data_IF_784561023578
#
_entry.id   IF_784561023578
#
_cell.length_a   1.000
_cell.length_b   1.000
_cell.length_c   1.000
_cell.angle_alpha   90.00
_cell.angle_beta   90.00
_cell.angle_gamma   90.00
#
_symmetry.space_group_name_H-M   'P 1'
#
loop_
_entity.id
_entity.type
_entity.pdbx_description
1 polymer ?
#
# COMPACT_ATOMS: atom_id res chain seq x y z
N UNK A 1 24.85 1.27 -10.03
CA UNK A 1 23.75 0.69 -10.32
C UNK A 1 22.30 1.59 -10.22
N UNK A 2 21.93 2.29 -11.42
CA UNK A 2 21.24 3.19 -11.30
C UNK A 2 20.06 3.12 -10.64
N UNK A 3 19.40 3.34 -9.61
CA UNK A 3 18.07 3.40 -9.49
C UNK A 3 16.96 4.35 -10.22
N UNK A 4 16.41 3.74 -11.48
CA UNK A 4 15.22 4.39 -11.95
C UNK A 4 13.94 4.24 -11.20
N UNK A 5 14.02 4.96 -10.65
CA UNK A 5 12.57 5.44 -9.98
C UNK A 5 11.74 5.61 -10.57
N UNK A 6 11.20 4.36 -11.41
CA UNK A 6 10.13 4.44 -12.56
C UNK A 6 8.74 5.17 -11.99
N UNK A 7 8.75 6.43 -11.82
CA UNK A 7 7.60 7.33 -11.63
C UNK A 7 6.39 6.72 -12.20
N UNK A 8 5.31 6.46 -11.51
CA UNK A 8 4.10 5.41 -12.40
C UNK A 8 3.40 6.75 -13.12
N UNK A 9 2.90 6.65 -14.30
CA UNK A 9 1.85 7.53 -15.18
C UNK A 9 0.91 8.39 -14.21
N UNK A 10 0.72 9.70 -14.89
CA UNK A 10 -0.45 10.21 -14.04
C UNK A 10 -1.56 9.30 -13.90
N UNK A 11 -2.01 9.23 -12.35
CA UNK A 11 -3.28 8.53 -12.66
C UNK A 11 -3.12 7.10 -12.00
N UNK A 12 -1.75 6.54 -11.94
CA UNK A 12 -1.43 5.49 -11.62
C UNK A 12 -0.69 5.36 -10.15
N UNK A 13 -1.69 4.31 -9.42
CA UNK A 13 -0.82 4.33 -7.66
C UNK A 13 0.71 3.70 -7.53
N UNK A 14 1.02 4.12 -6.79
CA UNK A 14 2.71 4.15 -6.21
C UNK A 14 2.59 2.78 -5.35
N UNK A 15 2.30 1.52 -5.78
CA UNK A 15 2.20 0.22 -4.73
C UNK A 15 3.18 0.26 -3.35
N UNK A 16 3.18 0.43 -2.50
CA UNK A 16 4.46 -0.18 -1.30
C UNK A 16 4.47 -0.90 -0.60
N UNK A 17 5.05 -2.72 -0.51
CA UNK A 17 4.76 -3.66 -0.09
C UNK A 17 5.39 -3.40 1.19
N UNK A 18 4.56 -4.14 1.96
CA UNK A 18 5.11 -4.58 3.52
C UNK A 18 6.31 -5.47 3.72
N UNK A 19 7.44 -5.04 4.44
CA UNK A 19 8.73 -6.11 4.73
C UNK A 19 8.04 -7.75 5.13
N UNK A 20 7.54 -7.94 5.78
CA UNK A 20 6.83 -8.53 6.50
C UNK A 20 5.78 -9.76 5.41
N UNK A 21 5.69 -9.24 4.07
CA UNK A 21 4.84 -9.98 2.91
C UNK A 21 6.20 -10.70 2.12
N UNK A 22 5.90 -12.03 2.75
CA UNK A 22 7.15 -13.30 1.93
C UNK A 22 5.64 -14.29 1.62
N UNK A 23 6.49 -15.34 0.32
CA UNK A 23 5.48 -15.95 -0.48
C UNK A 23 5.63 -16.76 0.28
N UNK A 24 6.16 -17.81 1.42
CA UNK A 24 6.33 -18.69 1.92
C UNK A 24 5.34 -18.65 3.34
N UNK A 25 4.40 -17.47 3.15
CA UNK A 25 3.62 -17.29 4.23
C UNK A 25 3.31 -16.42 4.91
N UNK A 26 3.65 -14.91 4.68
CA UNK A 26 3.99 -13.82 5.73
C UNK A 26 2.67 -13.36 5.19
N UNK A 27 2.19 -12.67 6.04
CA UNK A 27 0.90 -11.38 5.87
C UNK A 27 1.02 -10.12 4.44
N UNK A 28 0.32 -10.25 3.69
CA UNK A 28 0.57 -9.84 2.43
C UNK A 28 0.05 -8.35 1.83
N UNK A 29 0.48 -7.27 2.54
CA UNK A 29 -0.05 -6.22 2.51
C UNK A 29 0.68 -5.56 1.12
N UNK A 30 -0.11 -3.79 0.88
CA UNK A 30 0.25 -3.10 -0.31
C UNK A 30 -0.33 -1.98 -0.06
N UNK A 31 0.38 -0.49 0.21
CA UNK A 31 -0.01 0.28 0.61
C UNK A 31 0.12 1.88 -1.17
N UNK A 32 -0.69 2.10 -1.22
CA UNK A 32 -0.47 3.26 -2.39
C UNK A 32 -1.15 4.90 -1.85
N UNK A 33 -0.52 5.81 -1.18
CA UNK A 33 -1.14 6.92 -0.88
C UNK A 33 -1.18 7.67 -2.45
N UNK A 34 -2.27 8.49 -2.45
CA UNK A 34 -2.32 10.18 -3.10
C UNK A 34 -3.20 10.79 -2.38
N UNK A 35 -3.13 12.18 -3.17
CA UNK A 35 -3.89 13.32 -2.63
C UNK A 35 -5.39 12.85 -2.12
N UNK A 36 -5.70 12.61 -1.28
CA UNK A 36 -7.15 12.07 -0.55
C UNK A 36 -7.65 10.96 -0.42
N UNK A 37 -6.97 10.07 -0.49
CA UNK A 37 -6.67 8.63 -0.09
C UNK A 37 -5.73 8.00 -0.08
N UNK A 38 -6.15 6.97 1.17
CA UNK A 38 -4.83 5.62 1.05
C UNK A 38 -5.42 4.50 0.40
N UNK A 39 -4.54 3.87 -0.36
CA UNK A 39 -5.24 2.49 -0.45
C UNK A 39 -4.69 1.43 -0.12
N UNK A 40 -5.81 0.46 0.10
CA UNK A 40 -4.86 -0.81 0.39
C UNK A 40 -5.31 -2.26 -0.14
N UNK A 41 -4.05 -2.78 -0.41
CA UNK A 41 -4.57 -4.41 -0.87
C UNK A 41 -3.98 -5.50 -0.68
N UNK A 42 -4.32 -6.44 -0.64
CA UNK A 42 -3.46 -7.82 -0.64
C UNK A 42 -2.66 -7.51 -1.46
N UNK A 43 -1.53 -8.55 -1.55
CA UNK A 43 -0.28 -8.21 -2.45
C UNK A 43 -0.53 -9.75 -3.46
N UNK A 44 -1.45 -10.86 -2.67
CA UNK A 44 -0.89 -12.26 -3.40
C UNK A 44 -2.40 -12.20 -4.51
N UNK A 45 -3.37 -10.96 -3.86
CA UNK A 45 -4.64 -11.01 -4.60
C UNK A 45 -5.20 -10.00 -5.22
N UNK A 46 -3.97 -9.23 -6.16
CA UNK A 46 -4.26 -7.90 -6.87
C UNK A 46 -5.53 -7.12 -7.61
N UNK A 47 -5.71 -8.82 -7.85
CA UNK A 47 -7.42 -8.70 -8.97
C UNK A 47 -8.47 -8.10 -8.26
N UNK A 48 -8.71 -8.03 -6.99
CA UNK A 48 -9.89 -7.10 -5.89
C UNK A 48 -9.64 -5.29 -5.68
N UNK A 49 -10.46 -5.02 -5.75
CA UNK A 49 -10.75 -3.54 -5.86
C UNK A 49 -10.02 -3.53 -4.14
N UNK A 50 -8.39 -2.48 -4.29
CA UNK A 50 -7.99 -1.49 -3.39
C UNK A 50 -9.44 -1.54 -2.22
N UNK A 51 -8.96 -1.59 -1.16
CA UNK A 51 -9.66 -0.43 0.09
C UNK A 51 -9.17 0.77 0.22
N UNK A 52 -10.03 1.58 0.03
CA UNK A 52 -9.88 3.15 -0.28
C UNK A 52 -10.42 3.34 1.38
N UNK A 53 -9.03 4.19 1.86
CA UNK A 53 -9.22 4.94 3.15
C UNK A 53 -9.18 6.34 3.28
N UNK A 54 -10.07 6.79 4.10
CA UNK A 54 -9.63 8.76 4.06
C UNK A 54 -8.31 8.93 5.14
N UNK A 55 -7.34 9.70 4.76
CA UNK A 55 -5.98 9.96 5.25
C UNK A 55 -6.07 10.10 6.66
N UNK A 56 -7.08 10.81 7.32
CA UNK A 56 -6.58 11.01 8.72
C UNK A 56 -7.26 9.27 9.37
N UNK A 57 -8.58 8.73 8.93
CA UNK A 57 -9.02 7.57 9.44
C UNK A 57 -7.37 6.55 9.34
N UNK A 58 -6.55 6.75 8.35
CA UNK A 58 -5.67 6.13 8.17
C UNK A 58 -4.31 6.21 9.20
N UNK A 59 -4.15 7.27 9.28
CA UNK A 59 -3.51 7.57 10.58
C UNK A 59 -3.78 7.23 12.03
N UNK A 60 -5.24 7.44 12.37
CA UNK A 60 -5.60 7.30 13.31
C UNK A 60 -5.52 5.55 13.37
N UNK A 61 -5.59 4.64 12.73
CA UNK A 61 -5.00 3.34 12.54
C UNK A 61 -3.96 3.08 12.97
N UNK A 62 -2.96 3.54 11.94
CA UNK A 62 -1.54 3.22 12.24
C UNK A 62 -1.28 3.58 13.68
N UNK A 63 -1.64 5.01 13.99
CA UNK A 63 -1.38 5.30 15.23
C UNK A 63 -1.72 4.16 16.42
N UNK A 64 -3.08 3.93 16.34
CA UNK A 64 -3.51 2.59 17.31
C UNK A 64 -2.85 1.43 17.03
N UNK A 65 -2.50 0.90 15.59
CA UNK A 65 -1.73 -0.36 15.59
C UNK A 65 0.03 -0.55 15.77
N UNK A 66 0.56 0.81 16.02
CA UNK A 66 2.00 0.65 16.43
C UNK A 66 2.35 1.12 17.86
N UNK A 67 0.75 0.81 18.53
CA UNK A 67 1.45 0.49 19.82
C UNK A 67 1.56 -1.32 20.39
#
# INVERSE_FOLDING_TARGET
MNEHVHQPPIGQLTWRRSSYSSEEGGECVEVAARPGTVHVRDSKDTTRTPLAVDPPAWTAFVEFAAL
#
